data_IF_777542111114
#
_entry.id   IF_777542111114
#
_cell.length_a   1.000
_cell.length_b   1.000
_cell.length_c   1.000
_cell.angle_alpha   90.00
_cell.angle_beta   90.00
_cell.angle_gamma   90.00
#
_symmetry.space_group_name_H-M   'P 1'
#
loop_
_entity.id
_entity.type
_entity.pdbx_description
1 polymer ?
#
# COMPACT_ATOMS: atom_id res chain seq x y z
N UNK A 1 -21.08 -17.07 -1.86
CA UNK A 1 -19.63 -16.35 -1.55
C UNK A 1 -19.07 -16.31 -3.25
N UNK A 2 -18.67 -14.46 -3.43
CA UNK A 2 -18.03 -14.10 -4.52
C UNK A 2 -16.47 -14.42 -3.90
N UNK A 3 -16.00 -15.66 -4.41
CA UNK A 3 -14.54 -15.65 -4.27
C UNK A 3 -13.59 -15.18 -4.90
N UNK A 4 -12.93 -14.41 -4.96
CA UNK A 4 -12.07 -13.95 -6.40
C UNK A 4 -10.84 -13.94 -5.50
N UNK A 5 -9.86 -13.54 -7.16
CA UNK A 5 -8.63 -12.69 -6.75
C UNK A 5 -8.69 -11.55 -6.64
N UNK A 6 -7.32 -11.10 -6.31
CA UNK A 6 -7.36 -9.65 -6.33
C UNK A 6 -7.78 -9.08 -7.92
N UNK A 7 -8.81 -8.02 -7.77
CA UNK A 7 -9.16 -6.91 -8.98
C UNK A 7 -8.65 -5.64 -8.58
N UNK A 8 -8.63 -4.96 -9.07
CA UNK A 8 -8.45 -2.92 -9.06
C UNK A 8 -10.25 -3.19 -8.80
N UNK A 9 -9.93 -2.59 -7.12
CA UNK A 9 -11.57 -2.84 -6.93
C UNK A 9 -10.97 -1.03 -5.64
N UNK A 10 -10.31 -0.39 -6.16
CA UNK A 10 -10.05 0.80 -5.58
C UNK A 10 -10.96 1.75 -5.48
N UNK A 11 -11.84 2.21 -6.61
CA UNK A 11 -12.97 2.75 -6.62
C UNK A 11 -13.95 2.57 -6.15
N UNK A 12 -14.51 0.92 -6.03
CA UNK A 12 -15.03 0.53 -4.99
C UNK A 12 -14.94 0.95 -3.92
N UNK A 13 -13.89 0.83 -2.87
CA UNK A 13 -13.20 1.08 -1.90
C UNK A 13 -13.51 2.70 -1.11
N UNK A 14 -12.71 3.14 -2.34
CA UNK A 14 -13.34 4.81 -2.07
C UNK A 14 -14.59 5.17 -1.69
N UNK A 15 -15.53 4.66 -2.46
CA UNK A 15 -16.77 5.42 -2.01
C UNK A 15 -17.64 4.48 -1.15
N UNK A 16 -17.61 3.32 -0.80
CA UNK A 16 -18.25 2.04 -0.11
C UNK A 16 -17.45 1.72 0.99
N UNK A 17 -17.62 2.45 2.08
CA UNK A 17 -17.00 1.89 3.68
C UNK A 17 -17.25 0.49 3.73
N UNK A 18 -18.11 -0.26 3.36
CA UNK A 18 -18.69 -1.50 4.00
C UNK A 18 -19.79 -1.69 2.76
N UNK A 19 -19.85 -3.50 3.02
CA UNK A 19 -18.75 -4.11 2.89
C UNK A 19 -17.55 -4.06 2.47
N UNK A 20 -16.11 -4.68 2.84
CA UNK A 20 -15.05 -4.96 1.95
C UNK A 20 -14.76 -5.60 1.10
N UNK A 21 -13.93 -5.93 -0.22
CA UNK A 21 -14.37 -7.38 -0.82
C UNK A 21 -13.04 -7.92 0.00
N UNK A 22 -13.53 -9.62 -0.15
CA UNK A 22 -12.56 -10.65 0.61
C UNK A 22 -11.98 -11.16 -0.76
N UNK A 23 -10.94 -11.15 -0.28
CA UNK A 23 -9.72 -11.87 -1.48
C UNK A 23 -9.37 -12.94 -1.19
N UNK A 24 -9.15 -14.19 -1.96
CA UNK A 24 -8.40 -15.18 -1.54
C UNK A 24 -6.88 -15.61 -2.10
N UNK A 25 -5.94 -15.28 -0.92
CA UNK A 25 -4.52 -15.62 -1.12
C UNK A 25 -4.19 -16.82 -0.74
N UNK A 26 -3.70 -17.53 -2.09
CA UNK A 26 -2.89 -18.38 -2.03
C UNK A 26 -1.63 -18.84 -1.30
N UNK A 27 -0.88 -18.22 -2.87
CA UNK A 27 0.74 -18.10 -2.72
C UNK A 27 1.36 -17.12 -2.89
N UNK A 28 0.41 -15.83 -3.59
CA UNK A 28 0.95 -14.64 -4.08
C UNK A 28 1.51 -13.11 -2.85
N UNK A 29 2.55 -13.26 -2.91
CA UNK A 29 3.11 -11.90 -2.47
C UNK A 29 2.16 -10.68 -2.97
N UNK A 30 2.67 -10.85 -4.36
CA UNK A 30 1.95 -9.67 -4.86
C UNK A 30 0.45 -9.28 -4.38
N UNK A 31 -0.58 -10.08 -4.59
CA UNK A 31 -1.80 -9.85 -4.19
C UNK A 31 -1.82 -9.63 -2.63
N UNK A 32 -1.03 -10.30 -1.32
CA UNK A 32 -1.29 -9.72 -0.42
C UNK A 32 -0.95 -8.23 -0.05
N UNK A 33 0.97 -7.72 -0.66
CA UNK A 33 0.81 -6.27 -0.72
C UNK A 33 -0.20 -5.54 -1.46
N UNK A 34 -0.66 -5.92 -2.58
CA UNK A 34 -2.12 -5.54 -3.11
C UNK A 34 -3.13 -5.20 -1.88
N UNK A 35 -3.71 -6.34 -1.63
CA UNK A 35 -4.91 -6.32 -0.22
C UNK A 35 -4.75 -5.42 1.08
N UNK A 36 -3.22 -5.50 0.99
CA UNK A 36 -3.07 -4.54 2.42
C UNK A 36 -2.91 -3.34 1.91
N UNK A 37 -2.44 -2.86 0.69
CA UNK A 37 -2.59 -1.12 0.25
C UNK A 37 -4.05 -0.77 0.47
N UNK A 38 -4.59 -1.67 -0.48
CA UNK A 38 -5.93 -1.24 -0.69
C UNK A 38 -7.07 -1.36 0.53
N UNK A 39 -6.85 -1.55 1.56
CA UNK A 39 -7.57 -2.15 2.61
C UNK A 39 -8.80 -3.56 3.00
N UNK A 40 -8.46 -4.09 2.00
CA UNK A 40 -8.49 -5.31 1.83
C UNK A 40 -9.22 -6.53 3.05
N UNK A 41 -10.36 -7.33 3.16
CA UNK A 41 -10.38 -8.45 3.80
C UNK A 41 -9.19 -9.71 2.84
N UNK A 42 -7.74 -10.48 3.20
CA UNK A 42 -7.63 -11.06 2.78
C UNK A 42 -8.29 -12.67 3.49
N UNK A 43 -8.09 -13.39 2.77
CA UNK A 43 -8.88 -14.98 3.04
C UNK A 43 -7.78 -16.14 3.05
N UNK A 44 -6.86 -16.30 3.62
CA UNK A 44 -5.68 -16.83 3.34
C UNK A 44 -5.23 -18.17 3.07
N UNK A 45 -5.33 -19.10 2.36
CA UNK A 45 -5.57 -20.09 1.90
C UNK A 45 -4.36 -20.63 1.00
N UNK A 46 -3.03 -21.44 1.75
CA UNK A 46 -2.42 -21.69 1.24
C UNK A 46 -3.00 -22.79 0.59
N UNK A 47 -1.83 -23.76 -0.58
CA UNK A 47 -2.55 -25.03 -1.29
C UNK A 47 -1.25 -25.91 -0.98
N UNK A 48 -1.21 -27.02 -1.61
CA UNK A 48 0.34 -28.10 -1.20
C UNK A 48 0.04 -28.38 -3.19
N UNK A 49 0.96 -28.40 -4.02
CA UNK A 49 0.87 -28.67 -5.45
C UNK A 49 -0.38 -29.93 -5.93
N UNK A 50 -0.94 -29.51 -7.12
CA UNK A 50 -2.17 -30.12 -6.82
C UNK A 50 -3.01 -30.76 -5.90
N UNK A 51 -3.33 -29.70 -5.26
CA UNK A 51 -4.04 -30.05 -3.98
C UNK A 51 -5.28 -28.68 -4.28
N UNK A 52 -6.27 -29.11 -3.29
CA UNK A 52 -7.48 -27.84 -2.87
C UNK A 52 -6.74 -26.75 -1.85
N UNK A 53 -7.51 -25.83 -1.87
CA UNK A 53 -7.29 -24.42 -1.37
C UNK A 53 -7.37 -24.76 0.08
N UNK A 54 -6.03 -24.02 0.50
CA UNK A 54 -6.51 -24.58 2.37
C UNK A 54 -5.99 -25.64 2.71
N UNK A 55 -5.42 -26.97 1.83
CA UNK A 55 -5.02 -28.18 2.16
C UNK A 55 -3.45 -27.84 2.87
N UNK A 56 -2.84 -26.81 3.01
CA UNK A 56 -1.53 -26.13 3.01
C UNK A 56 -1.60 -25.51 4.56
N UNK A 57 -0.45 -25.14 5.14
CA UNK A 57 -0.33 -23.75 5.96
C UNK A 57 0.66 -22.93 5.27
N UNK A 58 0.16 -21.85 6.17
CA UNK A 58 0.63 -20.39 5.91
C UNK A 58 2.37 -20.49 6.40
N UNK A 59 2.70 -21.37 7.18
CA UNK A 59 4.47 -21.65 7.55
C UNK A 59 4.89 -22.37 6.89
N UNK A 60 3.88 -22.99 5.91
CA UNK A 60 4.74 -23.82 5.03
C UNK A 60 5.20 -23.42 3.62
N UNK A 61 4.57 -21.92 3.35
CA UNK A 61 5.21 -20.67 2.23
C UNK A 61 5.86 -19.62 3.29
N UNK A 62 6.85 -19.54 3.33
CA UNK A 62 7.84 -18.63 3.79
C UNK A 62 7.64 -17.51 3.62
N UNK A 63 7.87 -17.34 1.79
CA UNK A 63 7.16 -16.19 1.74
C UNK A 63 6.17 -15.40 1.69
N UNK A 64 5.07 -16.14 1.92
CA UNK A 64 3.83 -15.48 1.78
C UNK A 64 4.15 -14.92 3.62
N UNK A 65 4.01 -16.24 4.39
CA UNK A 65 4.52 -15.59 5.81
C UNK A 65 4.85 -14.45 5.98
N UNK A 66 6.38 -14.56 5.43
CA UNK A 66 6.86 -13.27 5.83
C UNK A 66 5.90 -11.83 5.40
N UNK A 67 5.41 -11.83 4.26
CA UNK A 67 4.63 -10.47 3.91
C UNK A 67 3.78 -10.02 5.13
N UNK A 68 3.25 -11.50 5.08
CA UNK A 68 2.02 -11.15 6.29
C UNK A 68 2.17 -11.05 7.18
N UNK A 69 3.65 -11.34 8.13
CA UNK A 69 3.64 -10.73 9.34
C UNK A 69 4.18 -9.28 9.07
N UNK A 70 4.57 -8.89 7.71
CA UNK A 70 5.25 -7.52 7.80
C UNK A 70 4.20 -6.64 7.52
N UNK A 71 2.96 -7.07 6.68
CA UNK A 71 1.87 -6.09 6.67
C UNK A 71 1.12 -5.95 7.69
N UNK A 72 1.02 -7.15 8.75
CA UNK A 72 0.15 -7.17 10.12
C UNK A 72 1.15 -5.48 10.88
N UNK A 73 2.56 -6.21 11.06
CA UNK A 73 3.29 -4.74 11.72
C UNK A 73 3.01 -3.34 10.95
N UNK A 74 3.31 -3.14 9.80
CA UNK A 74 2.85 -2.11 9.07
C UNK A 74 1.68 -1.60 10.01
N UNK A 75 0.18 -2.38 9.81
CA UNK A 75 -1.29 -2.52 9.76
C UNK A 75 -1.37 -1.57 11.44
N UNK A 76 -0.74 -2.62 12.27
CA UNK A 76 -0.48 -1.96 13.49
C UNK A 76 0.18 -0.62 13.50
N UNK A 77 1.08 -0.10 13.09
CA UNK A 77 1.95 1.36 13.23
C UNK A 77 1.02 2.01 12.32
N UNK A 78 0.67 2.12 11.37
CA UNK A 78 -0.16 2.97 10.37
C UNK A 78 -1.97 2.90 10.75
N UNK A 79 -1.84 2.23 11.90
CA UNK A 79 -3.39 2.03 12.29
C UNK A 79 -4.83 2.86 12.00
N UNK A 80 -4.35 4.39 12.66
CA UNK A 80 -5.51 5.45 12.28
C UNK A 80 -5.76 5.73 10.70
N UNK A 81 -4.97 5.57 9.38
CA UNK A 81 -5.29 5.33 8.17
C UNK A 81 -5.99 4.59 8.00
N UNK A 82 -6.31 3.02 8.46
CA UNK A 82 -6.57 2.44 7.61
C UNK A 82 -8.22 1.90 8.31
N UNK A 83 -8.24 2.56 9.83
CA UNK A 83 -9.67 3.19 9.99
C UNK A 83 -10.37 4.05 10.30
N UNK A 84 -9.99 5.17 10.36
CA UNK A 84 -10.19 6.27 10.26
C UNK A 84 -9.92 7.28 8.94
N UNK A 85 -8.56 7.39 7.89
CA UNK A 85 -8.27 7.85 7.18
C UNK A 85 -9.01 7.06 5.84
N UNK A 86 -9.66 8.86 4.78
CA UNK A 86 -10.23 8.62 3.85
C UNK A 86 -9.28 7.89 2.85
N UNK A 87 -9.67 6.58 2.22
CA UNK A 87 -9.05 6.12 0.93
C UNK A 87 -9.34 6.76 0.06
N UNK A 88 -8.32 6.57 -0.56
CA UNK A 88 -8.52 7.33 -2.36
C UNK A 88 -7.34 6.82 -3.28
N UNK A 89 -7.49 5.29 -2.88
CA UNK A 89 -6.47 4.45 -3.91
C UNK A 89 -5.52 5.53 -4.59
N UNK A 90 -5.36 5.37 -5.90
CA UNK A 90 -4.23 6.32 -6.98
C UNK A 90 -4.24 7.59 -7.35
N UNK A 91 -5.25 8.09 -6.22
CA UNK A 91 -5.86 9.07 -6.56
C UNK A 91 -5.28 10.88 -6.61
N UNK A 92 -3.76 9.70 -5.55
CA UNK A 92 -3.02 10.49 -5.20
C UNK A 92 -1.32 10.97 -6.31
N UNK A 93 -2.03 10.83 -7.43
CA UNK A 93 -1.11 10.52 -8.64
C UNK A 93 -1.82 11.72 -9.47
N UNK A 94 -0.18 12.27 -9.81
CA UNK A 94 -0.99 13.60 -11.37
C UNK A 94 -0.81 12.64 -12.72
N UNK A 95 -0.44 11.47 -12.56
CA UNK A 95 0.38 10.59 -14.06
C UNK A 95 -0.34 9.09 -13.46
N UNK A 96 -1.01 8.12 -14.62
CA UNK A 96 -0.81 6.40 -13.77
C UNK A 96 0.43 6.21 -13.85
N UNK A 97 0.82 5.94 -12.84
CA UNK A 97 2.23 4.54 -12.80
C UNK A 97 2.20 3.31 -13.06
N UNK A 98 2.12 2.92 -14.33
CA UNK A 98 2.07 1.33 -14.72
C UNK A 98 3.14 0.52 -14.52
N UNK A 99 4.22 1.10 -13.56
CA UNK A 99 5.68 0.08 -13.31
C UNK A 99 5.07 -0.27 -11.72
N UNK A 100 3.95 0.69 -11.05
CA UNK A 100 4.02 -0.13 -9.59
C UNK A 100 2.37 0.15 -9.30
N UNK A 101 2.12 -0.10 -8.24
CA UNK A 101 1.20 -0.05 -7.46
C UNK A 101 1.12 1.22 -6.12
N UNK A 102 0.60 2.17 -6.54
CA UNK A 102 0.15 3.13 -5.56
C UNK A 102 -1.27 3.31 -4.91
N UNK A 103 -1.28 3.65 -3.72
CA UNK A 103 -2.65 3.60 -2.97
C UNK A 103 -2.44 5.10 -1.77
N UNK A 104 -3.12 5.53 -1.77
CA UNK A 104 -3.00 6.52 -0.64
C UNK A 104 -4.15 6.45 0.46
N UNK A 105 -4.48 7.21 1.91
CA UNK A 105 -4.54 7.15 2.91
C UNK A 105 -5.10 8.59 3.27
N UNK A 106 -5.97 9.34 3.50
CA UNK A 106 -5.77 11.49 3.98
C UNK A 106 -6.38 11.07 5.20
N UNK A 107 -5.70 11.55 6.05
CA UNK A 107 -6.40 11.79 7.70
C UNK A 107 -6.49 13.96 7.81
N UNK A 108 -6.92 14.23 8.42
CA UNK A 108 -6.92 15.79 8.45
C UNK A 108 -5.54 16.57 8.66
N UNK A 109 -4.38 16.06 9.20
CA UNK A 109 -3.43 16.19 9.33
C UNK A 109 -1.84 15.75 8.54
N UNK A 110 -2.75 14.89 8.08
CA UNK A 110 -1.26 13.88 7.15
C UNK A 110 -2.22 12.80 6.20
N UNK A 111 -0.47 12.50 5.23
CA UNK A 111 -1.08 12.02 4.31
C UNK A 111 -0.33 10.47 4.40
N UNK A 112 -0.71 9.10 3.98
CA UNK A 112 -0.23 8.16 3.83
C UNK A 112 -0.04 7.48 2.60
N UNK A 113 1.23 7.47 1.77
CA UNK A 113 1.25 6.61 0.42
C UNK A 113 1.60 5.48 0.39
N UNK A 114 1.22 4.50 -0.04
CA UNK A 114 1.65 2.88 0.47
C UNK A 114 1.75 2.27 -1.20
N UNK A 115 3.49 2.01 -1.81
CA UNK A 115 3.90 1.87 -3.34
C UNK A 115 4.78 0.44 -3.25
N UNK A 116 4.71 -0.32 -4.39
CA UNK A 116 5.66 -0.79 -4.70
C UNK A 116 5.98 -1.30 -6.51
N UNK A 117 6.57 -1.70 -6.75
CA UNK A 117 6.90 -2.08 -8.20
C UNK A 117 6.21 -3.35 -8.30
N UNK A 118 5.66 -3.56 -9.68
CA UNK A 118 5.37 -4.97 -10.21
C UNK A 118 6.15 -6.23 -10.34
N UNK A 119 7.84 -5.34 -10.73
CA UNK A 119 9.19 -5.99 -10.85
C UNK A 119 9.99 -5.81 -9.94
N UNK A 120 10.54 -6.88 -9.43
CA UNK A 120 11.77 -6.90 -8.72
C UNK A 120 12.77 -5.79 -9.27
N UNK A 121 13.50 -5.09 -8.50
CA UNK A 121 14.91 -4.14 -8.66
C UNK A 121 14.26 -2.76 -9.56
N UNK A 122 12.90 -2.56 -9.60
CA UNK A 122 12.77 -1.33 -10.65
C UNK A 122 12.83 0.02 -9.79
N UNK A 123 12.70 1.00 -10.25
CA UNK A 123 12.52 1.84 -9.41
C UNK A 123 11.02 3.36 -9.71
N UNK A 124 9.60 3.25 -9.06
CA UNK A 124 9.06 3.78 -8.66
C UNK A 124 9.25 5.31 -9.20
N UNK A 125 8.60 6.08 -10.16
CA UNK A 125 8.73 7.47 -10.21
C UNK A 125 7.43 8.17 -10.71
N UNK A 126 6.37 7.62 -9.28
CA UNK A 126 5.23 8.61 -9.34
C UNK A 126 5.12 9.58 -8.88
N UNK A 127 4.33 10.95 -9.58
CA UNK A 127 4.23 12.08 -9.75
C UNK A 127 2.93 12.22 -8.98
N UNK A 128 2.91 12.49 -7.46
CA UNK A 128 2.44 13.04 -6.71
C UNK A 128 1.56 14.64 -6.57
N UNK A 129 0.27 14.49 -6.50
CA UNK A 129 -0.31 15.73 -6.13
C UNK A 129 -1.32 15.73 -5.35
N UNK A 130 -0.13 16.17 -3.91
CA UNK A 130 -0.88 16.69 -2.16
C UNK A 130 -2.19 17.45 -2.72
N UNK A 131 -1.60 18.31 -3.44
CA UNK A 131 -2.73 19.47 -2.80
C UNK A 131 -4.17 19.52 -2.97
N UNK A 132 -4.94 18.38 -3.33
CA UNK A 132 -6.24 18.34 -3.06
C UNK A 132 -6.42 17.59 -2.13
N UNK A 133 -5.44 16.83 -1.21
CA UNK A 133 -5.94 16.12 -0.45
C UNK A 133 -5.03 16.65 1.17
N UNK A 134 -4.17 17.52 1.21
CA UNK A 134 -3.19 17.96 2.34
C UNK A 134 -3.06 19.60 2.12
N UNK A 135 -3.69 20.42 2.58
CA UNK A 135 -3.41 21.77 3.04
C UNK A 135 -2.58 21.91 3.67
N UNK A 136 -1.67 22.70 3.26
CA UNK A 136 -0.16 23.50 3.98
C UNK A 136 -0.10 25.24 3.11
N UNK A 137 -0.21 25.77 4.47
CA UNK A 137 -0.60 27.06 4.41
C UNK A 137 1.25 27.66 3.83
N UNK A 138 2.31 26.90 4.24
CA UNK A 138 3.60 27.30 3.28
C UNK A 138 3.36 27.40 1.79
N UNK A 139 2.94 26.44 1.57
CA UNK A 139 2.74 25.42 -0.14
C UNK A 139 4.03 24.09 0.42
N UNK A 140 4.29 24.10 1.82
CA UNK A 140 5.78 23.16 1.56
C UNK A 140 5.11 21.84 2.43
N UNK A 141 5.50 19.99 2.16
CA UNK A 141 5.70 19.53 2.93
C UNK A 141 6.65 18.46 3.33
N UNK A 142 6.88 18.17 4.40
CA UNK A 142 8.00 17.05 4.62
C UNK A 142 7.29 15.67 4.58
N UNK A 143 7.97 14.74 4.42
CA UNK A 143 7.86 13.85 4.48
C UNK A 143 9.10 12.66 4.96
N UNK A 144 8.15 11.58 5.46
CA UNK A 144 9.27 10.51 5.70
C UNK A 144 8.79 8.74 5.32
N UNK A 145 9.68 8.15 4.65
CA UNK A 145 9.71 6.59 3.98
C UNK A 145 9.79 5.78 5.30
N UNK A 146 9.01 4.63 5.16
CA UNK A 146 9.60 3.09 5.97
C UNK A 146 9.23 1.96 5.01
N UNK A 147 10.26 1.36 5.07
CA UNK A 147 10.56 0.08 4.62
C UNK A 147 9.33 -0.90 4.52
N UNK A 148 9.70 -1.83 4.38
CA UNK A 148 8.53 -2.60 4.30
C UNK A 148 8.72 -3.91 5.76
N UNK A 149 9.35 -3.38 6.72
CA UNK A 149 9.94 -3.77 7.99
C UNK A 149 9.28 -2.79 9.01
N UNK A 150 8.95 -1.50 8.29
CA UNK A 150 8.58 -0.60 9.16
C UNK A 150 9.79 0.27 9.92
N UNK A 151 10.64 0.34 9.46
CA UNK A 151 11.89 1.27 9.54
C UNK A 151 11.78 2.75 9.08
N UNK A 152 12.32 3.87 9.52
CA UNK A 152 12.31 4.87 8.70
C UNK A 152 13.93 4.72 8.13
N UNK A 153 13.84 5.27 7.47
CA UNK A 153 15.25 5.05 6.25
C UNK A 153 15.07 6.52 4.98
N UNK A 154 14.45 7.15 5.59
CA UNK A 154 14.85 8.89 4.38
C UNK A 154 13.52 9.55 5.08
N UNK A 155 13.54 10.91 5.26
CA UNK A 155 13.07 12.13 5.13
C UNK A 155 13.45 13.18 4.16
N UNK A 156 12.38 13.87 3.88
CA UNK A 156 12.78 15.03 3.18
C UNK A 156 11.87 16.16 3.42
N UNK A 157 12.13 17.11 2.52
CA UNK A 157 11.00 18.43 2.38
C UNK A 157 11.06 18.71 0.92
N UNK A 158 9.48 19.16 0.83
CA UNK A 158 9.43 19.70 -0.91
C UNK A 158 8.63 20.74 -0.80
N UNK A 159 8.70 22.03 -2.08
CA UNK A 159 7.85 22.69 -1.90
C UNK A 159 6.84 22.60 -3.05
N UNK A 160 5.93 23.05 -3.51
CA UNK A 160 4.15 22.97 -4.10
C UNK A 160 3.42 21.93 -3.97
N UNK A 161 2.42 21.34 -4.57
CA UNK A 161 1.92 20.27 -4.16
C UNK A 161 1.76 19.35 -5.45
N UNK A 162 2.52 19.34 -6.60
CA UNK A 162 3.23 18.44 -7.22
C UNK A 162 4.74 18.21 -6.71
N UNK A 163 5.28 16.77 -6.72
CA UNK A 163 6.17 16.25 -6.47
C UNK A 163 6.31 14.77 -7.01
N UNK A 164 7.58 14.85 -7.25
CA UNK A 164 8.15 13.94 -8.26
C UNK A 164 9.38 12.91 -7.17
N UNK A 165 8.58 11.87 -6.75
CA UNK A 165 9.73 10.93 -5.91
C UNK A 165 10.13 9.35 -6.32
N UNK A 166 11.67 9.40 -6.26
CA UNK A 166 12.20 8.24 -6.95
C UNK A 166 11.90 7.26 -5.40
N UNK A 167 11.14 6.44 -5.89
CA UNK A 167 10.97 5.08 -4.87
C UNK A 167 12.19 3.78 -5.10
N UNK A 168 13.11 3.42 -4.35
CA UNK A 168 13.70 2.41 -5.10
C UNK A 168 12.97 1.15 -4.38
N UNK A 169 12.91 0.14 -5.22
CA UNK A 169 12.39 -0.93 -4.64
C UNK A 169 13.38 -2.08 -4.90
N UNK A 170 14.38 -2.58 -3.95
CA UNK A 170 15.55 -3.15 -3.39
C UNK A 170 14.31 -4.23 -2.91
N UNK A 171 15.04 -5.54 -2.51
CA UNK A 171 14.34 -6.24 -1.33
C UNK A 171 14.08 -5.61 0.07
N UNK A 172 14.68 -4.82 0.20
CA UNK A 172 14.11 -4.24 1.30
C UNK A 172 13.49 -3.09 1.26
N UNK A 173 13.21 -2.84 0.30
CA UNK A 173 12.07 -1.52 -0.23
C UNK A 173 11.30 -1.93 -1.35
N UNK A 174 10.23 -3.54 -1.02
CA UNK A 174 9.73 -4.07 -1.93
C UNK A 174 7.82 -3.53 -1.68
N UNK A 175 8.32 -2.93 -0.56
CA UNK A 175 6.91 -2.46 0.50
C UNK A 175 7.40 -0.94 0.57
N UNK A 176 6.93 -0.13 0.59
CA UNK A 176 7.30 1.35 0.78
C UNK A 176 6.15 2.24 1.72
N UNK A 177 6.16 2.93 2.70
CA UNK A 177 5.05 3.71 3.28
C UNK A 177 5.64 4.70 2.71
N UNK A 178 5.26 6.16 2.63
CA UNK A 178 5.77 7.47 2.77
C UNK A 178 4.58 8.24 3.43
N UNK A 179 5.04 8.93 4.48
CA UNK A 179 3.87 9.75 5.47
C UNK A 179 4.15 10.98 5.17
N UNK A 180 2.97 11.76 4.61
CA UNK A 180 3.54 13.43 4.25
C UNK A 180 2.53 13.99 5.17
N UNK A 181 3.77 14.93 5.64
CA UNK A 181 2.60 16.20 6.55
C UNK A 181 2.90 17.75 6.31
N UNK A 182 1.71 18.55 6.25
CA UNK A 182 2.40 19.99 5.97
C UNK A 182 3.29 20.53 6.70
N UNK A 183 4.30 21.25 6.13
CA UNK A 183 5.69 21.75 6.98
C UNK A 183 5.43 23.23 7.35
#
# INVERSE_FOLDING_TARGET
WNWGHHENLEALVSVFPAPRINVNINHSVAAAKRCFADNLYLNVWPMKPDSINGSDWISNDPALSRILKQCSTLRGRFLDYFTEGLFIGDCILSEPCPEGHVSAYVLPDRLLVIAFAESEGETLQPNFDLSPWLSSPSGGYRWTSFDVDGHEYETGTAGGGRIRLGIPTDKAKDLVLIEWKPS
#
